data_IF_399465123070
#
_entry.id   IF_399465123070
#
_cell.length_a   1.000
_cell.length_b   1.000
_cell.length_c   1.000
_cell.angle_alpha   90.00
_cell.angle_beta   90.00
_cell.angle_gamma   90.00
#
_symmetry.space_group_name_H-M   'P 1'
#
loop_
_entity.id
_entity.type
_entity.pdbx_description
1 polymer ?
#
# COMPACT_ATOMS: atom_id res chain seq x y z
N UNK A 1 35.09 12.63 13.14
CA UNK A 1 33.44 12.96 13.28
C UNK A 1 32.79 12.05 12.11
N UNK A 2 32.01 10.80 12.27
CA UNK A 2 31.70 10.34 12.09
C UNK A 2 30.15 10.85 11.22
N UNK A 3 29.69 11.25 10.16
CA UNK A 3 28.58 11.79 9.99
C UNK A 3 27.85 10.80 9.61
N UNK A 4 26.66 10.52 10.00
CA UNK A 4 25.90 9.80 9.87
C UNK A 4 24.84 10.09 8.52
N UNK A 5 24.79 9.74 7.07
CA UNK A 5 23.36 10.30 6.25
C UNK A 5 22.13 9.33 6.62
N UNK A 6 21.54 10.61 6.89
CA UNK A 6 20.27 9.84 7.22
C UNK A 6 19.20 10.49 5.88
N UNK A 7 18.39 9.23 5.32
CA UNK A 7 17.41 9.68 4.76
C UNK A 7 16.35 10.69 4.72
N UNK A 8 16.14 12.26 4.16
CA UNK A 8 14.92 13.12 5.05
C UNK A 8 13.38 12.13 4.85
N UNK A 9 12.90 11.84 6.31
CA UNK A 9 11.81 10.95 5.68
C UNK A 9 10.51 12.01 5.59
N UNK A 10 10.07 11.83 3.57
CA UNK A 10 9.18 12.59 3.45
C UNK A 10 7.71 11.64 4.06
N UNK A 11 7.22 12.23 5.14
CA UNK A 11 6.18 11.33 5.65
C UNK A 11 5.21 13.05 5.83
N UNK A 12 3.70 12.88 5.06
CA UNK A 12 2.60 13.88 5.00
C UNK A 12 2.83 14.63 6.39
N UNK A 13 2.76 15.68 7.43
CA UNK A 13 2.46 16.03 8.40
C UNK A 13 1.33 15.66 8.94
N UNK A 14 1.56 14.93 9.89
CA UNK A 14 0.05 14.70 10.37
C UNK A 14 -0.51 15.69 11.24
N UNK A 15 -1.72 16.15 10.77
CA UNK A 15 -2.22 16.96 11.53
C UNK A 15 -2.66 16.36 12.90
N UNK A 16 -2.83 17.62 13.68
CA UNK A 16 -3.34 16.74 15.65
C UNK A 16 -4.59 15.88 15.58
N UNK A 17 -5.11 15.56 14.35
CA UNK A 17 -6.85 15.07 14.01
C UNK A 17 -6.21 13.98 14.18
N UNK A 18 -5.44 14.04 12.86
CA UNK A 18 -4.77 12.85 12.74
C UNK A 18 -4.07 11.98 13.73
N UNK A 19 -3.32 12.79 14.40
CA UNK A 19 -2.95 12.02 15.41
C UNK A 19 -4.04 11.12 16.39
N UNK A 20 -4.78 12.09 16.80
CA UNK A 20 -5.81 11.45 17.70
C UNK A 20 -6.35 10.46 17.51
N UNK A 21 -6.75 10.14 15.77
CA UNK A 21 -7.80 9.22 15.56
C UNK A 21 -6.54 7.68 15.28
N UNK A 22 -5.34 8.08 14.97
CA UNK A 22 -4.33 6.63 15.08
C UNK A 22 -4.24 6.85 16.48
N UNK A 23 -4.23 7.27 17.71
CA UNK A 23 -4.53 7.09 19.26
C UNK A 23 -5.49 5.99 19.33
N UNK A 24 -6.23 6.81 18.97
CA UNK A 24 -7.63 6.09 19.54
C UNK A 24 -8.10 5.01 18.40
N UNK A 25 -7.45 4.61 17.63
CA UNK A 25 -7.20 3.06 16.64
C UNK A 25 -6.14 2.36 17.32
N UNK A 26 -5.23 2.57 17.54
CA UNK A 26 -4.18 2.09 18.92
C UNK A 26 -4.67 1.62 20.09
N UNK A 27 -5.65 2.28 20.90
CA UNK A 27 -6.08 2.29 21.97
C UNK A 27 -7.06 1.00 21.55
N UNK A 28 -8.01 0.83 21.09
CA UNK A 28 -9.06 0.32 20.63
C UNK A 28 -9.05 -1.86 20.42
N UNK A 29 -7.31 -1.35 19.89
CA UNK A 29 -6.97 -2.24 19.05
C UNK A 29 -5.57 -2.98 19.99
N UNK A 30 -5.61 -2.29 21.14
CA UNK A 30 -4.51 -2.90 21.79
C UNK A 30 -4.27 -3.80 22.40
N UNK A 31 -4.91 -4.62 22.94
CA UNK A 31 -5.46 -6.02 23.18
C UNK A 31 -5.94 -6.92 22.16
N UNK A 32 -5.40 -6.99 21.04
CA UNK A 32 -5.95 -7.83 20.07
C UNK A 32 -4.66 -8.47 19.67
N UNK A 33 -4.41 -9.55 19.69
CA UNK A 33 -3.77 -11.07 19.83
C UNK A 33 -3.73 -10.96 18.08
N UNK A 34 -2.27 -11.79 17.99
CA UNK A 34 -2.09 -12.14 16.39
C UNK A 34 -3.54 -12.77 15.88
N UNK A 35 -3.93 -13.54 16.66
CA UNK A 35 -5.25 -14.44 16.02
C UNK A 35 -6.35 -13.62 15.52
N UNK A 36 -6.47 -12.53 16.52
CA UNK A 36 -7.70 -10.99 16.09
C UNK A 36 -7.12 -10.83 14.45
N UNK A 37 -5.81 -10.33 14.58
CA UNK A 37 -4.79 -9.95 13.15
C UNK A 37 -5.46 -11.21 12.14
N UNK A 38 -5.17 -11.81 12.40
CA UNK A 38 -5.51 -12.92 11.11
C UNK A 38 -6.60 -12.98 10.67
N UNK A 39 -7.87 -12.48 11.66
CA UNK A 39 -9.08 -12.19 10.72
C UNK A 39 -9.04 -10.79 9.89
N UNK A 40 -8.22 -10.44 9.36
CA UNK A 40 -8.42 -9.09 8.61
C UNK A 40 -7.61 -9.30 7.09
N UNK A 41 -8.61 -8.95 6.60
CA UNK A 41 -8.42 -9.01 4.93
C UNK A 41 -8.03 -7.38 4.64
N UNK A 42 -6.30 -7.52 4.29
CA UNK A 42 -5.89 -6.09 3.89
C UNK A 42 -6.20 -5.42 2.84
N UNK A 43 -6.26 -4.21 2.16
CA UNK A 43 -6.22 -3.88 0.83
C UNK A 43 -5.61 -2.84 0.58
N UNK A 44 -5.01 -2.40 -0.46
CA UNK A 44 -4.62 -1.15 -1.01
C UNK A 44 -4.41 -1.16 -1.97
N UNK A 45 -4.17 0.07 -2.74
CA UNK A 45 -3.92 0.39 -4.43
C UNK A 45 -2.01 0.96 -4.54
N UNK A 46 -1.40 0.54 -5.48
CA UNK A 46 -0.26 1.22 -5.73
C UNK A 46 0.00 0.95 -7.30
N UNK A 47 0.78 2.21 -7.68
CA UNK A 47 1.02 2.60 -9.08
C UNK A 47 2.74 2.32 -9.03
N UNK A 48 2.98 1.65 -10.47
CA UNK A 48 4.56 1.51 -10.36
C UNK A 48 4.84 1.75 -12.11
N UNK A 49 5.95 2.18 -12.11
CA UNK A 49 5.96 3.63 -12.87
C UNK A 49 7.05 2.26 -14.05
N UNK A 50 6.97 2.57 -15.66
CA UNK A 50 7.87 2.14 -16.08
C UNK A 50 8.95 2.30 -16.52
N UNK A 51 9.34 3.68 -16.17
CA UNK A 51 10.87 4.50 -16.05
C UNK A 51 10.52 4.96 -14.65
N UNK A 52 11.55 4.50 -13.85
CA UNK A 52 11.53 4.90 -13.01
C UNK A 52 13.04 6.04 -12.61
N UNK A 53 12.54 7.30 -13.02
CA UNK A 53 13.18 8.64 -13.01
C UNK A 53 13.70 8.64 -11.22
N UNK A 54 14.82 7.78 -11.46
CA UNK A 54 15.26 7.46 -9.32
C UNK A 54 15.84 9.28 -9.12
N UNK A 55 15.93 10.46 -9.53
CA UNK A 55 16.16 11.72 -9.47
C UNK A 55 17.29 12.08 -9.32
N UNK A 56 18.30 10.74 -9.28
CA UNK A 56 19.60 10.81 -8.93
C UNK A 56 20.20 10.81 -10.10
N UNK A 57 20.11 11.96 -10.68
CA UNK A 57 21.56 11.62 -12.10
C UNK A 57 22.35 12.62 -11.13
N UNK A 58 23.72 11.94 -10.94
CA UNK A 58 24.72 12.37 -10.42
C UNK A 58 26.09 13.05 -11.48
N UNK A 59 25.55 14.23 -11.70
CA UNK A 59 26.82 14.89 -12.57
C UNK A 59 27.89 15.53 -12.08
N UNK A 60 29.14 15.05 -12.33
CA UNK A 60 29.92 15.53 -11.88
C UNK A 60 30.96 16.84 -12.32
N UNK A 61 30.79 18.11 -11.46
CA UNK A 61 31.49 18.89 -12.58
C UNK A 61 33.09 19.73 -12.02
N UNK A 62 33.85 19.94 -12.63
CA UNK A 62 35.26 20.45 -12.12
C UNK A 62 34.68 22.21 -12.08
N UNK A 63 34.83 23.02 -10.75
CA UNK A 63 34.88 23.93 -10.67
C UNK A 63 35.24 25.13 -11.79
N UNK A 64 35.24 25.35 -12.81
CA UNK A 64 35.39 26.56 -14.05
C UNK A 64 34.02 26.26 -15.71
N UNK A 65 33.77 25.06 -15.72
CA UNK A 65 33.10 24.94 -17.22
C UNK A 65 31.62 25.58 -17.02
N UNK A 66 31.21 26.88 -17.50
CA UNK A 66 29.82 27.18 -18.02
C UNK A 66 29.20 26.02 -18.44
N UNK A 67 27.70 26.26 -18.14
CA UNK A 67 26.69 24.93 -18.45
C UNK A 67 26.94 24.92 -20.12
N UNK A 68 27.42 23.23 -20.37
CA UNK A 68 27.33 22.90 -21.81
C UNK A 68 26.20 21.98 -21.94
N UNK A 69 25.13 22.19 -22.85
CA UNK A 69 23.91 21.80 -23.41
C UNK A 69 23.61 20.43 -23.69
N UNK A 70 25.08 19.46 -23.53
CA UNK A 70 25.13 18.14 -23.64
C UNK A 70 24.83 17.66 -22.08
N UNK A 71 25.16 18.84 -21.03
CA UNK A 71 24.58 18.33 -19.65
C UNK A 71 23.50 18.60 -19.22
N UNK A 72 22.46 18.82 -20.21
CA UNK A 72 20.90 18.74 -19.89
C UNK A 72 20.75 17.49 -19.68
N UNK A 73 20.14 16.75 -19.17
CA UNK A 73 19.54 15.57 -18.97
C UNK A 73 18.00 16.50 -19.59
N UNK A 74 17.56 15.67 -20.37
CA UNK A 74 16.09 16.38 -20.67
C UNK A 74 15.17 15.41 -19.41
N UNK A 75 14.60 16.49 -19.02
CA UNK A 75 13.89 16.14 -18.03
C UNK A 75 12.64 15.71 -18.95
N UNK A 76 12.85 14.43 -19.17
CA UNK A 76 11.63 13.59 -20.09
C UNK A 76 10.99 13.59 -19.30
N UNK A 77 9.68 14.77 -19.84
CA UNK A 77 8.39 14.31 -19.82
C UNK A 77 7.73 12.89 -19.55
N UNK A 78 7.12 12.72 -18.41
CA UNK A 78 6.68 11.01 -17.85
C UNK A 78 5.95 10.25 -19.40
N UNK A 79 7.15 9.71 -19.51
CA UNK A 79 6.79 9.43 -21.45
C UNK A 79 6.98 7.78 -21.12
N UNK A 80 7.08 6.95 -20.28
CA UNK A 80 6.79 5.15 -19.85
C UNK A 80 5.36 4.87 -19.94
N UNK A 81 4.44 6.00 -19.49
CA UNK A 81 3.18 5.50 -18.27
C UNK A 81 3.57 4.85 -17.34
N UNK A 82 2.50 4.25 -16.08
CA UNK A 82 2.43 3.29 -14.92
C UNK A 82 1.52 2.49 -15.27
N UNK A 83 2.01 1.58 -14.82
CA UNK A 83 0.41 0.50 -14.49
C UNK A 83 -0.09 0.91 -12.58
N UNK A 84 -1.39 0.93 -12.93
CA UNK A 84 -2.02 0.69 -11.18
C UNK A 84 -2.72 -0.33 -11.27
N UNK A 85 -2.48 -0.93 -9.77
CA UNK A 85 -3.00 -2.13 -9.11
C UNK A 85 -3.80 -2.27 -8.15
N UNK A 86 -5.11 -2.61 -7.78
CA UNK A 86 -5.46 -3.37 -6.36
C UNK A 86 -5.18 -4.55 -6.06
N UNK A 87 -4.65 -4.97 -4.89
CA UNK A 87 -4.86 -5.70 -4.34
C UNK A 87 -5.11 -6.15 -2.84
N UNK A 88 -5.36 -7.16 -2.43
CA UNK A 88 -5.73 -7.81 -0.85
C UNK A 88 -5.02 -8.64 -1.17
N UNK A 89 -4.82 -9.06 0.84
CA UNK A 89 -4.32 -9.79 1.45
C UNK A 89 -4.25 -10.40 2.62
N UNK A 90 -4.26 -11.51 3.58
CA UNK A 90 -4.57 -11.64 4.28
C UNK A 90 -3.05 -12.59 5.34
N UNK A 91 -3.50 -12.96 6.50
CA UNK A 91 -2.86 -14.20 7.15
C UNK A 91 -2.46 -15.43 6.42
N UNK A 92 -3.64 -16.12 5.17
CA UNK A 92 -3.50 -16.93 4.83
C UNK A 92 -3.09 -16.94 3.51
N UNK A 93 -3.47 -16.35 2.51
CA UNK A 93 -3.26 -16.33 1.23
C UNK A 93 -2.87 -15.09 0.80
N UNK A 94 -2.58 -14.43 -0.33
CA UNK A 94 -2.65 -13.47 -1.34
C UNK A 94 -3.62 -13.33 -2.37
N UNK A 95 -4.60 -12.22 -1.63
CA UNK A 95 -5.74 -12.45 -2.97
C UNK A 95 -5.58 -12.02 -4.21
N UNK A 96 -6.44 -11.44 -4.79
CA UNK A 96 -6.50 -11.14 -6.71
C UNK A 96 -5.21 -10.02 -6.50
N UNK A 97 -4.38 -9.51 -7.75
CA UNK A 97 -4.04 -8.54 -8.38
C UNK A 97 -4.81 -8.37 -9.31
N UNK A 98 -5.78 -7.21 -9.11
CA UNK A 98 -6.33 -6.05 -10.20
C UNK A 98 -5.86 -5.17 -10.77
N UNK A 99 -5.66 -5.14 -11.81
CA UNK A 99 -5.22 -3.58 -12.90
C UNK A 99 -5.91 -2.61 -12.86
N UNK A 100 -5.91 -1.50 -12.30
CA UNK A 100 -6.45 -0.60 -12.78
C UNK A 100 -6.47 0.41 -13.86
N UNK A 101 -7.32 0.47 -15.17
CA UNK A 101 -6.72 0.84 -16.43
C UNK A 101 -6.49 2.65 -16.54
N UNK A 102 -7.30 2.98 -15.55
CA UNK A 102 -7.57 4.46 -15.28
C UNK A 102 -7.53 4.68 -13.37
N UNK A 103 -7.98 6.36 -13.93
CA UNK A 103 -7.66 6.28 -11.95
C UNK A 103 -9.25 5.50 -11.18
N UNK A 104 -8.81 5.10 -10.00
CA UNK A 104 -10.01 4.90 -9.72
C UNK A 104 -10.65 5.51 -8.77
N UNK A 105 -11.89 5.14 -9.21
CA UNK A 105 -13.07 5.91 -8.81
C UNK A 105 -14.09 5.09 -7.93
N UNK A 106 -15.05 5.90 -8.03
CA UNK A 106 -16.34 5.19 -7.10
C UNK A 106 -16.84 3.87 -7.56
N UNK A 107 -17.50 3.79 -8.46
CA UNK A 107 -18.15 2.74 -9.48
C UNK A 107 -17.29 1.71 -10.07
N UNK A 108 -16.05 2.13 -10.01
CA UNK A 108 -14.91 0.97 -10.74
C UNK A 108 -14.54 0.45 -9.09
N UNK A 109 -14.66 1.01 -7.97
CA UNK A 109 -14.34 0.34 -6.91
C UNK A 109 -15.41 -0.47 -6.35
N UNK A 110 -16.23 0.12 -6.19
CA UNK A 110 -17.84 -0.88 -6.37
C UNK A 110 -17.69 -1.91 -6.59
N UNK A 111 -17.52 -2.09 -8.40
CA UNK A 111 -17.41 -3.41 -8.95
C UNK A 111 -16.45 -4.57 -8.18
N UNK A 112 -15.24 -3.76 -7.85
CA UNK A 112 -14.39 -4.50 -7.33
C UNK A 112 -14.55 -4.91 -5.40
N UNK A 113 -15.44 -4.34 -5.13
CA UNK A 113 -16.17 -4.91 -3.36
C UNK A 113 -16.73 -5.82 -3.55
N UNK A 114 -17.95 -5.74 -5.08
CA UNK A 114 -18.95 -6.52 -4.97
C UNK A 114 -18.62 -8.03 -5.74
N UNK A 115 -17.88 -7.97 -6.98
CA UNK A 115 -16.99 -9.10 -7.64
C UNK A 115 -15.90 -9.62 -7.13
N UNK A 116 -15.12 -9.21 -6.19
CA UNK A 116 -13.78 -9.71 -5.73
C UNK A 116 -13.90 -9.97 -4.08
N UNK A 117 -14.12 -8.57 -3.29
CA UNK A 117 -14.23 -8.44 -1.88
C UNK A 117 -15.43 -9.51 -1.18
N UNK A 118 -16.54 -8.96 -1.74
CA UNK A 118 -17.57 -9.67 -0.90
C UNK A 118 -17.73 -11.08 -1.07
N UNK A 119 -17.40 -11.56 -1.92
CA UNK A 119 -17.14 -13.35 -2.63
C UNK A 119 -15.56 -13.58 -1.25
N UNK A 120 -14.88 -13.47 -1.60
CA UNK A 120 -13.48 -13.41 -1.25
C UNK A 120 -13.83 -13.51 0.40
N UNK A 121 -14.49 -12.54 1.06
CA UNK A 121 -15.16 -12.61 2.80
C UNK A 121 -15.65 -13.83 3.38
N UNK A 122 -16.92 -13.75 2.28
CA UNK A 122 -17.84 -15.08 2.65
C UNK A 122 -17.15 -15.87 2.55
N UNK A 123 -16.38 -16.85 1.66
CA UNK A 123 -15.50 -17.98 1.45
C UNK A 123 -14.26 -17.77 2.65
N UNK A 124 -13.92 -16.92 2.46
CA UNK A 124 -12.76 -16.90 3.70
C UNK A 124 -13.11 -17.19 5.35
N UNK A 125 -14.14 -16.10 5.59
CA UNK A 125 -14.74 -16.15 6.67
C UNK A 125 -16.08 -16.07 6.62
N UNK A 126 -16.27 -17.64 6.90
CA UNK A 126 -17.86 -17.85 6.68
C UNK A 126 -19.06 -17.85 7.81
N UNK A 127 -17.86 -17.31 8.66
CA UNK A 127 -19.14 -17.13 10.20
C UNK A 127 -19.14 -15.79 10.74
N UNK A 128 -18.86 -14.96 9.41
CA UNK A 128 -19.15 -13.24 9.56
C UNK A 128 -18.17 -12.10 10.33
N UNK A 129 -17.09 -13.65 11.02
CA UNK A 129 -15.68 -12.68 12.00
C UNK A 129 -14.79 -12.26 11.12
N UNK A 130 -14.53 -12.23 9.77
CA UNK A 130 -13.76 -11.18 9.28
C UNK A 130 -13.72 -10.13 9.57
N UNK A 131 -12.56 -9.44 9.04
CA UNK A 131 -12.46 -7.97 9.32
C UNK A 131 -12.34 -7.49 7.57
N UNK A 132 -12.82 -6.67 7.39
CA UNK A 132 -11.94 -5.97 5.69
C UNK A 132 -11.74 -4.37 6.13
N UNK A 133 -10.27 -4.62 5.73
CA UNK A 133 -10.10 -2.95 5.61
C UNK A 133 -9.72 -2.29 4.36
N UNK A 134 -10.33 -0.68 4.52
CA UNK A 134 -10.04 0.10 3.16
C UNK A 134 -9.10 1.14 3.85
N UNK A 135 -8.41 1.56 3.25
CA UNK A 135 -7.85 3.59 3.17
C UNK A 135 -9.07 4.46 3.51
N UNK A 136 -8.88 5.73 3.56
CA UNK A 136 -9.79 6.92 3.55
C UNK A 136 -9.76 7.14 2.20
N UNK A 137 -9.53 6.65 0.89
CA UNK A 137 -9.51 7.69 0.01
C UNK A 137 -11.21 8.13 -0.64
N UNK A 138 -11.48 8.96 -1.31
CA UNK A 138 -12.41 9.93 -1.49
C UNK A 138 -14.12 8.28 -2.48
N UNK A 139 -13.26 8.01 -2.79
CA UNK A 139 -14.07 7.01 -3.85
C UNK A 139 -14.61 5.39 -2.37
N UNK A 140 -13.88 5.53 -1.67
CA UNK A 140 -14.39 4.67 -0.50
C UNK A 140 -15.26 5.07 0.21
N UNK A 141 -15.27 6.42 0.46
CA UNK A 141 -16.10 7.46 1.05
C UNK A 141 -17.53 7.25 0.61
N UNK A 142 -17.44 6.96 -1.13
CA UNK A 142 -18.47 7.40 -1.74
C UNK A 142 -20.20 6.74 -1.40
N UNK A 143 -21.31 7.37 -1.45
CA UNK A 143 -22.82 6.75 -1.09
C UNK A 143 -22.61 5.23 -1.50
N UNK A 144 -22.45 5.10 -3.07
CA UNK A 144 -22.96 3.82 -3.39
C UNK A 144 -21.91 2.79 -3.09
N UNK A 145 -20.76 3.11 -2.25
CA UNK A 145 -19.94 1.96 -1.82
C UNK A 145 -20.28 1.63 -0.42
N UNK A 146 -20.22 2.90 0.21
CA UNK A 146 -20.96 2.73 1.57
C UNK A 146 -22.40 1.94 1.94
N UNK A 147 -23.35 2.26 1.02
CA UNK A 147 -24.60 1.58 0.77
C UNK A 147 -24.63 0.12 0.33
N UNK A 148 -23.32 -0.39 -0.34
CA UNK A 148 -22.88 -1.92 -0.83
C UNK A 148 -22.35 -2.66 0.45
N UNK A 149 -21.93 -2.01 1.33
CA UNK A 149 -21.07 -2.17 2.41
C UNK A 149 -22.13 -2.78 3.62
N UNK A 150 -23.43 -1.60 3.67
CA UNK A 150 -24.19 -1.70 4.53
C UNK A 150 -25.41 -2.95 3.87
N UNK A 151 -25.71 -3.50 2.96
CA UNK A 151 -27.05 -4.20 2.24
C UNK A 151 -25.92 -5.72 2.69
N UNK A 152 -24.60 -5.64 2.85
CA UNK A 152 -24.21 -6.68 3.50
C UNK A 152 -23.49 -6.79 4.79
N UNK A 153 -24.23 -6.09 5.80
CA UNK A 153 -23.68 -5.81 7.03
C UNK A 153 -24.09 -7.08 7.57
N UNK A 154 -23.23 -7.62 8.53
CA UNK A 154 -23.48 -9.36 9.16
C UNK A 154 -22.39 -10.33 8.45
N UNK A 155 -22.27 -9.67 7.45
CA UNK A 155 -20.95 -10.85 6.23
C UNK A 155 -19.69 -10.45 6.66
N UNK A 156 -19.41 -9.62 7.01
CA UNK A 156 -18.04 -9.24 7.91
C UNK A 156 -18.35 -7.82 8.18
N UNK A 157 -16.92 -7.68 8.92
CA UNK A 157 -17.06 -6.48 9.87
C UNK A 157 -16.35 -5.11 8.67
N UNK A 158 -16.42 -3.95 8.28
CA UNK A 158 -15.29 -3.28 8.17
C UNK A 158 -14.84 -2.10 8.52
N UNK A 159 -13.37 -2.51 8.32
CA UNK A 159 -12.42 -1.90 9.81
C UNK A 159 -12.57 -0.63 9.67
N UNK A 160 -12.83 0.34 10.97
CA UNK A 160 -12.33 1.68 11.40
C UNK A 160 -11.38 1.82 11.01
N UNK A 161 -10.74 2.43 9.93
CA UNK A 161 -9.47 2.77 9.46
C UNK A 161 -8.85 4.04 9.56
N UNK A 162 -8.07 4.12 10.30
CA UNK A 162 -7.11 5.61 11.08
C UNK A 162 -6.47 6.49 9.62
N UNK A 163 -7.23 7.78 9.36
CA UNK A 163 -6.72 8.65 8.00
C UNK A 163 -5.54 8.87 7.95
N UNK A 164 -4.97 8.54 6.60
CA UNK A 164 -3.26 8.89 6.50
C UNK A 164 -2.38 7.64 7.45
N UNK A 165 -2.46 6.73 7.12
CA UNK A 165 -1.84 5.69 8.29
C UNK A 165 -1.34 4.70 7.51
N UNK A 166 -0.43 5.05 6.08
CA UNK A 166 0.26 3.88 5.38
C UNK A 166 0.82 3.19 6.25
N UNK A 167 1.97 3.65 6.98
CA UNK A 167 2.99 2.79 7.88
C UNK A 167 1.93 1.44 8.87
N UNK A 168 0.93 1.86 8.72
CA UNK A 168 -0.18 0.77 9.63
C UNK A 168 -0.31 -0.45 8.65
N UNK A 169 -0.91 0.03 6.99
CA UNK A 169 -1.07 -0.99 6.48
C UNK A 169 0.01 -1.63 6.22
N UNK A 170 0.00 -3.04 6.26
CA UNK A 170 0.90 -4.10 5.90
C UNK A 170 1.31 -4.23 4.79
N UNK A 171 0.45 -4.18 3.85
CA UNK A 171 0.10 -4.30 2.20
C UNK A 171 1.67 -2.89 1.86
N UNK A 172 1.59 -2.35 2.00
CA UNK A 172 2.60 -1.34 2.00
C UNK A 172 4.29 -1.84 1.44
N UNK A 173 4.20 -3.00 2.61
CA UNK A 173 5.63 -3.88 1.99
C UNK A 173 5.25 -4.68 1.55
N UNK A 174 3.90 -5.32 1.39
CA UNK A 174 4.19 -6.01 0.10
C UNK A 174 4.82 -5.47 -1.08
N UNK A 175 4.14 -4.11 -1.56
CA UNK A 175 4.32 -3.07 -2.65
C UNK A 175 5.84 -2.73 -2.77
N UNK A 176 6.85 -3.09 -1.39
CA UNK A 176 8.14 -2.47 -1.21
C UNK A 176 8.73 -3.84 -2.09
N UNK A 177 8.28 -5.33 -1.54
CA UNK A 177 8.51 -5.96 -2.00
C UNK A 177 8.71 -6.65 -3.83
N UNK A 178 7.22 -6.03 -4.07
CA UNK A 178 7.00 -6.28 -5.92
C UNK A 178 7.81 -5.46 -6.60
N UNK A 179 8.55 -4.19 -5.66
CA UNK A 179 9.17 -3.26 -6.68
C UNK A 179 10.53 -3.56 -6.40
N UNK A 180 10.91 -4.28 -5.16
CA UNK A 180 12.24 -4.97 -4.99
C UNK A 180 12.48 -6.13 -6.07
N UNK A 181 11.62 -6.69 -6.38
CA UNK A 181 11.69 -8.09 -6.98
C UNK A 181 11.99 -7.26 -9.07
N UNK A 182 10.62 -6.24 -9.09
CA UNK A 182 10.79 -5.98 -10.88
C UNK A 182 12.40 -5.53 -10.62
N UNK A 183 13.08 -4.68 -10.01
CA UNK A 183 14.11 -3.57 -9.98
C UNK A 183 15.01 -4.61 -10.02
N UNK A 184 15.18 -6.20 -9.98
CA UNK A 184 16.02 -7.26 -10.06
C UNK A 184 15.68 -8.51 -11.45
N UNK A 185 14.87 -7.51 -11.86
CA UNK A 185 14.65 -8.37 -13.37
C UNK A 185 15.97 -7.94 -14.42
N UNK A 186 15.82 -8.80 -15.14
CA UNK A 186 17.13 -8.99 -16.40
C UNK A 186 16.89 -9.65 -17.85
N UNK A 187 16.35 -8.69 -18.43
CA UNK A 187 15.91 -7.44 -19.07
C UNK A 187 14.87 -7.02 -18.12
N UNK A 188 15.00 -5.55 -17.78
CA UNK A 188 14.01 -5.07 -17.21
C UNK A 188 12.66 -4.94 -18.25
N UNK A 189 11.04 -4.85 -17.68
CA UNK A 189 10.61 -4.52 -18.29
C UNK A 189 10.33 -3.26 -19.38
N UNK A 190 10.27 -3.23 -20.76
CA UNK A 190 10.63 -2.31 -22.01
C UNK A 190 8.99 -1.50 -21.82
N UNK A 191 8.17 -2.13 -21.31
CA UNK A 191 6.43 -1.60 -22.00
C UNK A 191 5.24 -1.79 -20.99
N UNK A 192 4.38 -1.13 -20.94
CA UNK A 192 3.60 -0.95 -20.09
C UNK A 192 3.09 -3.19 -19.76
N UNK A 193 2.78 -3.70 -20.65
CA UNK A 193 2.48 -4.65 -20.60
C UNK A 193 3.08 -5.80 -20.04
N UNK A 194 4.65 -5.84 -20.31
CA UNK A 194 5.68 -6.15 -19.50
C UNK A 194 5.96 -6.14 -18.45
N UNK A 195 5.51 -4.49 -18.08
CA UNK A 195 5.64 -4.43 -16.46
C UNK A 195 4.33 -4.41 -15.86
N UNK A 196 3.22 -4.97 -16.53
CA UNK A 196 1.85 -5.48 -15.55
C UNK A 196 2.44 -7.08 -15.38
N UNK A 197 2.71 -7.77 -16.49
CA UNK A 197 3.21 -9.17 -16.32
C UNK A 197 3.80 -9.60 -15.15
N UNK A 198 4.89 -8.27 -14.83
CA UNK A 198 6.11 -8.73 -13.71
C UNK A 198 5.81 -8.16 -12.64
N UNK A 199 4.45 -7.44 -12.21
CA UNK A 199 4.05 -7.11 -11.39
C UNK A 199 3.06 -8.53 -10.64
N UNK A 200 2.55 -8.73 -11.69
CA UNK A 200 1.52 -10.17 -11.11
C UNK A 200 2.42 -11.05 -10.86
N UNK A 201 3.79 -11.80 -11.85
CA UNK A 201 4.45 -12.50 -11.00
C UNK A 201 4.73 -12.61 -10.15
N UNK A 202 5.87 -10.99 -9.59
CA UNK A 202 6.35 -10.52 -8.55
C UNK A 202 5.49 -10.67 -6.89
N UNK A 203 4.00 -10.55 -7.30
CA UNK A 203 3.19 -10.66 -6.20
C UNK A 203 2.58 -12.51 -6.21
N UNK A 204 2.60 -12.77 -7.01
CA UNK A 204 2.32 -14.28 -7.22
C UNK A 204 3.68 -14.98 -6.35
N UNK A 205 4.46 -14.63 -6.52
CA UNK A 205 5.77 -15.11 -5.76
C UNK A 205 6.29 -14.81 -4.71
N UNK A 206 5.82 -13.98 -3.70
CA UNK A 206 5.77 -13.17 -2.59
C UNK A 206 5.38 -14.67 -1.72
N UNK A 207 6.47 -15.31 -1.09
CA UNK A 207 6.45 -16.09 0.06
C UNK A 207 5.39 -16.05 1.61
N UNK A 208 4.68 -17.11 1.51
CA UNK A 208 3.40 -16.93 2.31
C UNK A 208 3.94 -16.14 3.85
N UNK A 209 5.75 -16.97 4.34
CA UNK A 209 6.08 -16.27 5.57
C UNK A 209 6.37 -14.88 5.80
N UNK A 210 6.43 -14.00 4.57
CA UNK A 210 6.56 -12.45 4.19
C UNK A 210 4.71 -12.13 4.79
N UNK A 211 4.66 -12.57 4.20
CA UNK A 211 2.84 -11.62 5.07
C UNK A 211 2.39 -12.23 6.24
N UNK A 212 2.47 -13.34 6.33
CA UNK A 212 2.50 -13.70 7.95
C UNK A 212 2.97 -13.24 8.89
N UNK A 213 4.37 -12.66 8.60
CA UNK A 213 5.46 -12.06 9.67
C UNK A 213 4.71 -10.73 9.94
N UNK A 214 4.49 -10.30 8.52
CA UNK A 214 3.33 -8.50 8.54
C UNK A 214 2.11 -8.39 9.51
N UNK A 215 1.80 -9.64 9.54
CA UNK A 215 0.76 -10.19 10.47
C UNK A 215 1.15 -10.08 11.65
N UNK A 216 1.91 -11.16 11.77
CA UNK A 216 2.56 -11.05 13.91
C UNK A 216 3.17 -10.00 14.06
N UNK A 217 3.61 -8.68 13.38
CA UNK A 217 3.98 -7.58 13.20
C UNK A 217 3.15 -6.15 14.06
N UNK A 218 1.78 -6.85 13.77
CA UNK A 218 0.60 -5.57 14.10
C UNK A 218 0.35 -5.42 15.46
N UNK A 219 0.46 -6.51 16.86
CA UNK A 219 0.69 -5.75 17.93
C UNK A 219 1.39 -5.05 18.42
N UNK A 220 2.96 -5.13 17.65
CA UNK A 220 3.94 -4.26 18.17
C UNK A 220 4.21 -3.07 17.75
N UNK A 221 3.05 -2.95 16.24
CA UNK A 221 2.67 -1.57 15.34
C UNK A 221 1.99 -1.08 16.27
N UNK A 222 0.83 -1.30 17.08
CA UNK A 222 0.13 -1.02 17.82
C UNK A 222 0.34 0.08 18.94
N UNK A 223 1.38 -0.69 19.62
CA UNK A 223 2.51 -0.58 20.99
C UNK A 223 3.46 0.76 20.23
N UNK A 224 3.70 0.73 19.21
CA UNK A 224 4.40 1.96 19.19
C UNK A 224 3.99 3.19 18.14
N UNK A 225 2.45 2.95 17.97
CA UNK A 225 1.74 4.14 18.10
C UNK A 225 1.36 4.78 19.47
N UNK A 226 0.83 3.84 20.22
CA UNK A 226 0.33 4.20 21.55
C UNK A 226 1.86 4.96 21.98
N UNK A 227 2.70 4.57 21.75
CA UNK A 227 4.42 5.33 22.65
C UNK A 227 4.27 6.34 21.85
N UNK A 228 4.05 6.50 20.69
CA UNK A 228 4.17 8.00 19.87
C UNK A 228 2.89 8.93 20.16
N UNK A 229 2.32 8.37 20.99
CA UNK A 229 0.77 9.28 21.36
C UNK A 229 0.26 9.88 19.24
N UNK A 230 0.43 8.64 18.73
CA UNK A 230 -0.32 8.85 17.57
C UNK A 230 0.44 9.15 16.06
N UNK A 231 1.94 9.13 16.60
CA UNK A 231 2.74 10.55 15.84
C UNK A 231 3.25 8.97 14.59
N UNK A 232 3.99 9.27 13.70
CA UNK A 232 4.34 8.30 12.88
C UNK A 232 5.40 7.73 13.15
N UNK A 233 5.81 6.41 12.49
CA UNK A 233 6.72 5.78 12.65
C UNK A 233 7.06 4.67 11.68
N UNK A 234 8.13 4.16 11.64
CA UNK A 234 8.95 3.35 10.24
C UNK A 234 8.58 2.06 11.05
N UNK A 235 8.35 0.99 10.40
CA UNK A 235 7.88 -0.37 11.05
C UNK A 235 8.94 -1.31 9.53
#
# INVERSE_FOLDING_TARGET
>A
MVYGSQRPVRTPLLSAVTKIKRLQFAQEHKDWTVEHWKKLMWSNESRFQLHHADGRVRIWWKQHESMHPTCMSTTLQAGGGSVMVWGMFSWHDLGPLIRVEQRLNSTTYLSIVADQVHPIMLMAYPNGDGFFQQDSAPCHGAHIVQECFQEHEGDFTLLRWPPQSPDLNPIEHLWDEVKRAIRQLVPQPSNLTELDSAIHQAWCQIPCITFQHLMESMPRRMAAVLKAKGGPKKY
#
